data_IF_931146835623
#
_entry.id   IF_931146835623
#
_cell.length_a   1.000
_cell.length_b   1.000
_cell.length_c   1.000
_cell.angle_alpha   90.00
_cell.angle_beta   90.00
_cell.angle_gamma   90.00
#
_symmetry.space_group_name_H-M   'P 1'
#
loop_
_entity.id
_entity.type
_entity.pdbx_description
1 polymer ?
#
# COMPACT_ATOMS: atom_id res chain seq x y z
N UNK A 1 14.12 14.69 -26.21
CA UNK A 1 14.64 13.43 -27.18
C UNK A 1 14.73 12.32 -25.79
N UNK A 2 13.86 11.87 -25.56
CA UNK A 2 13.95 11.13 -24.20
C UNK A 2 12.56 10.35 -23.34
N UNK A 3 12.46 9.62 -24.86
CA UNK A 3 10.78 9.01 -24.78
C UNK A 3 10.59 7.76 -25.14
N UNK A 4 11.12 7.12 -25.11
CA UNK A 4 11.48 5.42 -25.63
C UNK A 4 11.76 4.42 -24.35
N UNK A 5 12.75 4.80 -23.36
CA UNK A 5 13.53 4.04 -22.88
C UNK A 5 12.13 3.43 -21.66
N UNK A 6 11.45 4.02 -21.05
CA UNK A 6 10.45 4.26 -19.95
C UNK A 6 9.36 2.80 -20.76
N UNK A 7 8.84 2.89 -21.64
CA UNK A 7 8.03 2.02 -22.02
C UNK A 7 8.51 0.60 -22.39
N UNK A 8 9.84 0.28 -22.39
CA UNK A 8 10.07 -1.10 -22.63
C UNK A 8 10.35 -1.58 -21.01
N UNK A 9 10.17 -0.89 -20.12
CA UNK A 9 10.78 -1.19 -18.40
C UNK A 9 9.11 -1.93 -18.08
N UNK A 10 8.27 -0.90 -18.35
CA UNK A 10 6.68 -1.74 -17.62
C UNK A 10 6.45 -3.04 -18.63
N UNK A 11 6.95 -3.33 -19.85
CA UNK A 11 6.64 -4.49 -20.55
C UNK A 11 7.70 -5.98 -20.06
N UNK A 12 8.88 -5.44 -19.56
CA UNK A 12 9.67 -6.64 -19.02
C UNK A 12 9.23 -6.93 -17.25
N UNK A 13 8.66 -5.94 -17.05
CA UNK A 13 8.19 -6.76 -15.68
C UNK A 13 6.67 -7.26 -15.96
N UNK A 14 5.86 -7.20 -16.96
CA UNK A 14 4.34 -7.81 -17.14
C UNK A 14 5.23 -9.25 -17.55
N UNK A 15 6.05 -9.09 -18.33
CA UNK A 15 6.44 -10.48 -18.85
C UNK A 15 7.45 -11.41 -17.75
N UNK A 16 8.13 -10.66 -17.15
CA UNK A 16 8.57 -11.45 -15.53
C UNK A 16 7.83 -11.97 -14.48
N UNK A 17 6.29 -11.24 -14.21
CA UNK A 17 5.01 -11.59 -13.58
C UNK A 17 4.36 -13.01 -14.42
N UNK A 18 4.43 -12.79 -15.84
CA UNK A 18 3.61 -14.25 -16.46
C UNK A 18 4.43 -15.39 -16.29
N UNK A 19 6.10 -15.47 -15.82
CA UNK A 19 7.09 -16.51 -15.78
C UNK A 19 6.62 -16.88 -14.41
N UNK A 20 6.65 -15.88 -13.72
CA UNK A 20 6.36 -16.63 -12.19
C UNK A 20 5.05 -17.07 -11.80
N UNK A 21 4.24 -16.64 -12.32
CA UNK A 21 2.78 -17.65 -12.46
C UNK A 21 3.08 -19.22 -13.16
N UNK A 22 4.39 -19.34 -13.69
CA UNK A 22 4.26 -20.90 -14.44
C UNK A 22 5.00 -21.74 -13.57
N UNK A 23 5.40 -20.74 -13.17
CA UNK A 23 6.82 -21.51 -11.71
C UNK A 23 5.89 -22.38 -10.64
N UNK A 24 4.74 -21.00 -10.21
CA UNK A 24 3.93 -21.71 -9.02
C UNK A 24 3.20 -23.00 -9.54
N UNK A 25 2.97 -23.33 -10.54
CA UNK A 25 1.74 -24.40 -10.80
C UNK A 25 3.02 -25.68 -10.84
N UNK A 26 4.22 -25.88 -11.33
CA UNK A 26 5.07 -26.57 -11.56
C UNK A 26 5.32 -27.28 -9.89
N UNK A 27 5.28 -26.13 -8.65
CA UNK A 27 5.61 -26.38 -7.61
C UNK A 27 3.98 -27.60 -6.69
N UNK A 28 3.28 -26.93 -7.60
CA UNK A 28 2.04 -27.64 -7.00
C UNK A 28 1.94 -29.32 -7.31
N UNK A 29 2.84 -30.01 -8.18
CA UNK A 29 3.25 -30.89 -7.94
C UNK A 29 4.37 -31.96 -7.18
N UNK A 30 5.12 -31.37 -6.95
CA UNK A 30 5.86 -31.72 -5.69
C UNK A 30 5.36 -31.53 -4.22
N UNK A 31 4.52 -31.31 -3.83
CA UNK A 31 3.85 -30.92 -2.54
C UNK A 31 2.89 -31.85 -2.14
N UNK A 32 2.97 -33.46 -2.14
CA UNK A 32 1.80 -34.18 -2.09
C UNK A 32 2.28 -35.24 -0.95
N UNK A 33 3.66 -34.61 -0.24
CA UNK A 33 4.05 -34.92 1.06
C UNK A 33 4.58 -34.13 1.99
N UNK A 34 4.18 -33.07 2.48
CA UNK A 34 4.33 -32.33 3.77
C UNK A 34 3.95 -31.34 4.23
N UNK A 35 3.72 -31.76 5.34
CA UNK A 35 2.83 -30.62 6.34
C UNK A 35 2.79 -29.09 6.44
N UNK A 36 3.22 -28.81 5.39
CA UNK A 36 3.45 -27.22 5.53
C UNK A 36 2.06 -26.22 5.96
N UNK A 37 2.06 -25.78 6.51
CA UNK A 37 1.17 -24.58 6.90
C UNK A 37 1.13 -24.23 6.16
N UNK A 38 -0.82 -23.73 5.70
CA UNK A 38 -1.63 -22.93 4.51
C UNK A 38 -0.82 -22.06 4.38
N UNK A 39 0.06 -21.53 3.63
CA UNK A 39 0.55 -19.58 2.93
C UNK A 39 -0.57 -19.22 3.14
N UNK A 40 -1.38 -17.80 4.36
CA UNK A 40 -2.12 -16.99 3.52
C UNK A 40 -1.40 -16.01 2.96
N UNK A 41 -2.31 -15.38 1.77
CA UNK A 41 -1.56 -14.21 1.44
C UNK A 41 -2.57 -13.03 1.06
N UNK A 42 -2.62 -12.36 0.92
CA UNK A 42 -3.69 -11.16 0.22
C UNK A 42 -2.77 -10.14 -0.43
N UNK A 43 -3.74 -9.72 -1.17
CA UNK A 43 -3.67 -8.71 -2.28
C UNK A 43 -4.44 -7.23 -1.91
N UNK A 44 -3.97 -6.01 -1.84
CA UNK A 44 -4.87 -4.95 -1.32
C UNK A 44 -4.86 -3.83 -2.05
N UNK A 45 -5.53 -2.77 -2.09
CA UNK A 45 -5.98 -2.20 -2.56
C UNK A 45 -6.36 -0.34 -1.81
N UNK A 46 -5.63 0.65 -1.12
CA UNK A 46 -6.01 1.66 -0.27
C UNK A 46 -7.24 2.39 -1.26
N UNK A 47 -7.88 2.10 -1.30
CA UNK A 47 -9.46 2.97 -1.80
C UNK A 47 -8.98 4.90 -1.63
N UNK A 48 -8.73 5.06 -0.22
CA UNK A 48 -9.00 6.64 -0.13
C UNK A 48 -7.39 6.82 -1.36
N UNK A 49 -6.05 6.04 -1.73
CA UNK A 49 -5.18 6.47 -2.67
C UNK A 49 -6.13 6.52 -4.24
N UNK A 50 -6.85 5.81 -4.10
CA UNK A 50 -7.31 5.59 -5.27
C UNK A 50 -8.24 6.58 -5.65
N UNK A 51 -9.16 6.88 -5.32
CA UNK A 51 -9.88 8.24 -4.63
C UNK A 51 -9.23 9.70 -5.05
N UNK A 52 -7.87 9.39 -4.32
CA UNK A 52 -7.11 10.97 -4.35
C UNK A 52 -6.27 10.18 -6.13
N UNK A 53 -6.60 9.42 -7.07
CA UNK A 53 -6.30 8.97 -8.21
C UNK A 53 -4.37 9.02 -8.10
N UNK A 54 -4.11 8.33 -7.26
CA UNK A 54 -2.83 7.75 -6.66
C UNK A 54 -2.67 6.28 -6.75
N UNK A 55 -2.66 5.48 -7.49
CA UNK A 55 -2.47 3.91 -7.99
C UNK A 55 -1.59 3.31 -6.72
N UNK A 56 -2.27 2.34 -6.07
CA UNK A 56 -1.42 1.66 -5.30
C UNK A 56 -1.55 0.18 -5.59
N UNK A 57 -0.71 -0.62 -4.81
CA UNK A 57 -0.77 -1.86 -4.61
C UNK A 57 -0.38 -2.55 -3.16
N UNK A 58 -0.67 -2.97 -2.29
CA UNK A 58 -0.33 -4.05 -1.60
C UNK A 58 -0.15 -5.45 -1.19
N UNK A 59 0.54 -6.15 -0.36
CA UNK A 59 0.73 -7.10 -0.52
C UNK A 59 0.86 -7.46 0.83
N UNK A 60 0.18 -8.71 1.85
CA UNK A 60 0.32 -9.37 2.80
C UNK A 60 0.29 -10.51 3.22
N UNK A 61 1.50 -11.16 3.69
CA UNK A 61 1.59 -12.66 3.97
C UNK A 61 1.75 -13.33 5.73
N UNK A 62 0.53 -13.89 5.91
CA UNK A 62 0.73 -14.27 7.31
C UNK A 62 2.41 -15.22 7.46
N UNK A 63 2.75 -14.67 8.69
CA UNK A 63 4.26 -15.33 9.22
C UNK A 63 3.75 -16.93 10.21
N UNK A 64 2.58 -16.83 10.42
CA UNK A 64 2.27 -17.63 11.27
C UNK A 64 1.90 -17.10 12.93
N UNK A 65 1.44 -17.70 13.80
CA UNK A 65 1.45 -17.45 15.24
C UNK A 65 1.07 -16.04 15.27
N UNK A 66 0.22 -15.90 14.25
CA UNK A 66 -0.71 -14.51 14.59
C UNK A 66 0.20 -13.14 14.25
N UNK A 67 1.18 -13.41 13.30
CA UNK A 67 2.11 -12.35 12.78
C UNK A 67 2.09 -11.98 11.60
N UNK A 68 1.95 -10.95 10.59
CA UNK A 68 2.05 -10.69 9.55
C UNK A 68 3.38 -9.77 8.95
N UNK A 69 3.24 -9.91 7.70
CA UNK A 69 4.07 -8.57 7.02
C UNK A 69 3.51 -7.87 5.84
N UNK A 70 3.53 -6.90 5.98
CA UNK A 70 2.54 -6.25 4.49
C UNK A 70 3.59 -5.20 4.15
N UNK A 71 3.68 -5.32 2.81
CA UNK A 71 4.08 -4.13 1.94
C UNK A 71 3.07 -3.57 0.95
N UNK A 72 3.27 -2.51 1.08
CA UNK A 72 2.26 -1.44 0.50
C UNK A 72 3.76 -0.69 -1.09
N UNK A 73 2.68 -0.51 -2.42
CA UNK A 73 3.45 0.54 -3.03
C UNK A 73 2.42 1.45 -3.72
N UNK A 74 2.79 2.50 -4.29
CA UNK A 74 2.37 3.78 -4.39
C UNK A 74 2.68 4.52 -5.56
N UNK A 75 1.96 5.17 -7.01
CA UNK A 75 2.65 5.53 -7.92
C UNK A 75 1.90 6.19 -8.35
N UNK A 76 1.31 7.58 -8.31
CA UNK A 76 1.06 8.45 -9.04
C UNK A 76 1.71 9.98 -9.74
N UNK A 77 1.66 9.84 -10.80
CA UNK A 77 2.44 10.80 -11.76
C UNK A 77 1.64 11.53 -13.12
N UNK A 78 0.93 12.36 -12.38
CA UNK A 78 0.00 13.13 -13.35
C UNK A 78 0.54 14.66 -13.01
N UNK A 79 0.45 15.35 -14.48
CA UNK A 79 0.80 16.65 -14.33
C UNK A 79 0.28 17.02 -16.01
N UNK A 80 -0.08 18.54 -15.49
CA UNK A 80 -0.08 19.67 -16.52
C UNK A 80 0.31 21.05 -16.86
N UNK A 81 1.51 20.81 -17.33
CA UNK A 81 2.54 22.07 -17.28
C UNK A 81 1.69 23.38 -17.40
N UNK A 82 1.19 23.68 -18.88
CA UNK A 82 0.15 24.54 -18.97
C UNK A 82 -1.02 24.96 -18.16
N UNK A 83 -1.16 24.82 -17.20
CA UNK A 83 -2.24 24.84 -15.75
C UNK A 83 -1.59 24.94 -14.62
N UNK A 84 -0.19 24.84 -14.83
CA UNK A 84 0.65 24.36 -13.25
C UNK A 84 0.21 23.28 -12.35
N UNK A 85 -0.38 22.91 -13.17
CA UNK A 85 -0.75 21.25 -11.86
C UNK A 85 -0.16 20.36 -11.87
N UNK A 86 -0.02 19.88 -10.88
CA UNK A 86 1.31 18.62 -10.41
C UNK A 86 0.58 17.73 -9.44
N UNK A 87 0.00 16.42 -9.62
CA UNK A 87 0.10 15.76 -9.02
C UNK A 87 0.78 13.97 -9.01
N UNK A 88 1.93 14.58 -8.38
CA UNK A 88 2.55 13.65 -8.19
C UNK A 88 2.91 12.96 -6.88
N UNK A 89 2.92 11.32 -6.54
CA UNK A 89 3.44 10.84 -5.18
C UNK A 89 3.74 9.39 -5.93
N UNK A 90 4.44 9.08 -5.48
CA UNK A 90 5.37 7.80 -4.80
C UNK A 90 6.17 7.34 -3.92
N UNK A 91 6.51 6.17 -3.38
CA UNK A 91 6.74 5.46 -2.56
C UNK A 91 6.33 4.35 -1.88
N UNK A 92 6.65 3.75 -0.90
CA UNK A 92 6.26 2.37 -0.67
C UNK A 92 6.02 2.23 1.02
N UNK A 93 5.11 1.71 1.90
CA UNK A 93 5.72 1.65 3.00
C UNK A 93 6.31 0.24 3.60
N UNK A 94 6.30 -0.23 4.72
CA UNK A 94 6.50 -2.05 5.24
C UNK A 94 5.99 -2.16 6.27
N UNK A 95 4.75 -3.29 6.87
CA UNK A 95 4.73 -2.73 8.36
C UNK A 95 4.75 -4.69 8.52
N UNK A 96 5.09 -4.41 10.12
CA UNK A 96 4.91 -5.43 10.54
C UNK A 96 3.58 -5.45 12.01
N UNK A 97 2.70 -6.52 11.49
CA UNK A 97 1.25 -6.88 12.28
C UNK A 97 1.28 -7.87 12.60
N UNK A 98 0.56 -7.56 14.14
CA UNK A 98 0.06 -8.72 15.29
C UNK A 98 -1.14 -8.97 15.11
N UNK A 99 -2.15 -9.72 14.69
CA UNK A 99 -3.24 -10.22 15.01
C UNK A 99 -3.97 -10.34 16.21
N UNK A 100 -4.85 -9.50 16.66
CA UNK A 100 -5.20 -9.83 18.09
C UNK A 100 -6.58 -10.38 18.30
N UNK A 101 -6.98 -11.35 19.32
CA UNK A 101 -8.22 -11.80 19.50
C UNK A 101 -7.61 -13.43 20.03
N UNK A 102 -8.23 -14.33 19.94
CA UNK A 102 -8.62 -15.64 20.48
C UNK A 102 -8.03 -16.70 19.07
N UNK A 103 -7.07 -17.50 19.60
CA UNK A 103 -6.77 -18.20 18.30
C UNK A 103 -7.73 -19.14 18.02
N UNK A 104 -8.59 -19.81 18.69
CA UNK A 104 -10.44 -20.63 18.48
C UNK A 104 -10.70 -19.64 17.70
N UNK A 105 -10.90 -20.36 16.50
CA UNK A 105 -11.85 -20.71 15.19
C UNK A 105 -11.28 -19.11 14.60
N UNK A 106 -10.38 -18.13 14.72
CA UNK A 106 -10.19 -17.06 13.77
C UNK A 106 -9.32 -17.14 12.26
N UNK A 107 -9.63 -17.17 11.39
CA UNK A 107 -8.67 -17.45 10.54
C UNK A 107 -7.67 -16.09 10.41
N UNK A 108 -6.38 -16.23 10.06
CA UNK A 108 -5.48 -15.31 9.77
C UNK A 108 -5.74 -14.17 8.96
N UNK A 109 -5.04 -13.43 9.03
CA UNK A 109 -5.47 -11.59 8.49
C UNK A 109 -6.54 -11.20 8.78
N UNK A 110 -7.46 -11.29 9.47
CA UNK A 110 -9.24 -10.97 9.88
C UNK A 110 -9.14 -10.34 11.54
N UNK A 111 -10.10 -9.57 12.01
CA UNK A 111 -10.36 -8.86 12.97
C UNK A 111 -9.31 -7.53 13.31
N UNK A 112 -8.98 -7.56 14.46
CA UNK A 112 -7.82 -6.20 15.34
C UNK A 112 -7.00 -6.59 14.49
N UNK A 113 -5.93 -6.10 14.50
CA UNK A 113 -4.63 -5.90 14.26
C UNK A 113 -3.92 -4.26 15.28
N UNK A 114 -2.46 -4.47 15.14
CA UNK A 114 -1.92 -3.56 15.85
C UNK A 114 -0.27 -4.00 15.04
N UNK A 115 0.56 -2.78 14.53
CA UNK A 115 1.73 -3.11 13.89
C UNK A 115 2.34 -1.70 14.19
N UNK A 116 3.61 -1.78 13.62
CA UNK A 116 4.48 -0.76 13.26
C UNK A 116 5.21 -0.81 11.98
N UNK A 117 5.34 0.58 11.61
CA UNK A 117 5.07 0.59 9.99
C UNK A 117 6.50 1.72 9.66
N UNK A 118 6.88 1.36 8.48
CA UNK A 118 8.45 2.68 7.87
C UNK A 118 7.89 2.58 6.78
N UNK A 119 7.51 3.78 6.16
CA UNK A 119 7.09 4.42 5.06
C UNK A 119 8.73 5.56 3.85
N UNK A 120 8.48 5.09 3.43
CA UNK A 120 9.28 6.08 2.16
C UNK A 120 8.91 6.85 1.24
N UNK A 121 8.80 8.02 1.01
CA UNK A 121 8.06 9.11 -0.56
C UNK A 121 8.85 9.88 -0.84
N UNK A 122 7.80 10.62 -2.04
CA UNK A 122 8.31 11.93 -2.63
C UNK A 122 7.03 12.42 -2.89
N UNK A 123 6.48 13.71 -2.96
CA UNK A 123 5.36 14.08 -3.47
C UNK A 123 5.65 15.54 -3.84
N UNK A 124 4.82 15.57 -5.22
CA UNK A 124 5.16 17.32 -5.53
C UNK A 124 3.38 17.11 -5.99
N UNK A 125 2.68 18.54 -5.56
CA UNK A 125 1.40 18.82 -5.08
C UNK A 125 1.48 20.38 -5.33
N UNK A 126 1.00 20.65 -6.49
CA UNK A 126 0.52 21.88 -6.52
C UNK A 126 -0.87 21.92 -7.68
N UNK A 127 -1.63 23.03 -7.44
CA UNK A 127 -2.90 23.11 -8.07
C UNK A 127 -3.62 24.38 -8.61
N UNK A 128 -2.41 24.90 -9.72
CA UNK A 128 -2.31 26.17 -9.96
C UNK A 128 -1.96 27.19 -9.13
N UNK A 129 -1.63 27.32 -8.08
CA UNK A 129 -0.80 28.30 -7.26
C UNK A 129 0.50 27.94 -6.31
N UNK A 130 0.55 27.90 -5.12
CA UNK A 130 1.56 27.52 -4.03
C UNK A 130 2.00 25.71 -4.52
N UNK A 131 3.20 25.73 -4.87
CA UNK A 131 3.37 23.88 -4.80
C UNK A 131 4.42 23.58 -3.84
N UNK A 132 3.93 22.44 -3.18
CA UNK A 132 4.69 22.00 -2.20
C UNK A 132 5.01 20.29 -2.69
N UNK A 133 6.56 20.32 -2.57
CA UNK A 133 7.38 19.25 -3.22
C UNK A 133 8.21 18.78 -1.80
N UNK A 134 8.19 17.36 -2.07
CA UNK A 134 8.85 16.98 -0.74
C UNK A 134 9.37 15.83 -1.43
N UNK A 135 11.14 15.63 -1.29
CA UNK A 135 11.64 14.95 -1.74
C UNK A 135 12.32 15.93 -3.19
N UNK A 136 12.61 15.26 -3.92
CA UNK A 136 13.02 15.00 -5.58
C UNK A 136 11.96 14.00 -6.56
N UNK A 137 10.98 14.57 -6.96
CA UNK A 137 10.23 14.43 -7.66
C UNK A 137 10.93 13.48 -9.01
N UNK A 138 11.05 12.46 -9.83
CA UNK A 138 11.93 12.75 -10.63
C UNK A 138 13.30 11.86 -10.46
N UNK A 139 13.53 12.13 -9.08
CA UNK A 139 14.88 11.68 -8.94
C UNK A 139 14.79 10.33 -8.08
N UNK A 140 15.85 10.02 -7.67
CA UNK A 140 15.60 8.51 -7.09
C UNK A 140 15.08 8.80 -5.34
N UNK A 141 14.01 7.59 -5.27
CA UNK A 141 13.73 7.62 -3.99
C UNK A 141 14.47 7.92 -3.21
N UNK A 142 15.50 7.28 -2.80
CA UNK A 142 16.56 7.93 -2.01
C UNK A 142 17.20 9.21 -1.79
N UNK A 143 16.63 10.09 -2.94
CA UNK A 143 17.40 10.88 -2.68
C UNK A 143 15.95 12.17 -2.05
N UNK A 144 16.54 13.00 -0.76
CA UNK A 144 15.71 13.69 -0.15
C UNK A 144 14.52 13.23 0.33
N UNK A 145 14.16 11.95 0.48
CA UNK A 145 12.98 10.74 0.32
C UNK A 145 12.52 12.04 1.75
N UNK A 146 11.03 11.52 2.02
CA UNK A 146 10.36 11.84 3.28
C UNK A 146 10.03 10.44 3.78
N UNK A 147 10.34 10.53 4.80
CA UNK A 147 10.20 9.07 6.03
C UNK A 147 8.92 9.14 6.85
N UNK A 148 8.56 8.40 7.20
CA UNK A 148 8.01 7.80 8.32
C UNK A 148 8.10 6.64 9.42
N UNK A 149 7.76 6.54 10.39
CA UNK A 149 8.07 5.65 11.21
C UNK A 149 7.29 5.64 12.64
N UNK A 150 6.74 4.53 12.08
CA UNK A 150 5.01 4.63 12.85
C UNK A 150 4.41 3.49 13.64
N UNK A 151 3.49 3.68 14.78
CA UNK A 151 2.51 2.53 15.11
C UNK A 151 1.27 2.38 14.42
N UNK A 152 0.62 1.48 14.10
CA UNK A 152 -0.61 1.22 13.43
C UNK A 152 -1.55 0.43 14.63
N UNK A 153 -2.76 0.66 14.23
CA UNK A 153 -3.99 0.12 14.75
C UNK A 153 -5.18 -0.09 13.35
N UNK A 154 -5.44 -1.67 13.29
CA UNK A 154 -6.63 -1.15 12.20
C UNK A 154 -7.72 -2.74 12.57
N UNK A 155 -8.66 -2.75 11.81
CA UNK A 155 -9.70 -3.46 11.92
C UNK A 155 -9.94 -4.21 10.42
N UNK A 156 -9.75 -5.91 10.13
CA UNK A 156 -10.13 -6.23 8.65
C UNK A 156 -11.45 -7.08 8.81
N UNK A 157 -12.51 -6.04 8.18
CA UNK A 157 -13.38 -6.72 8.05
C UNK A 157 -14.26 -7.75 6.95
N UNK A 158 -14.32 -9.06 7.08
CA UNK A 158 -15.01 -9.83 6.13
C UNK A 158 -16.37 -9.21 5.41
N UNK A 159 -16.10 -8.95 4.55
CA UNK A 159 -17.44 -8.69 3.23
C UNK A 159 -17.86 -9.66 2.55
N UNK A 160 -17.02 -10.57 1.63
CA UNK A 160 -17.71 -11.42 1.13
C UNK A 160 -16.26 -12.86 1.49
N UNK A 161 -16.75 -13.91 0.74
CA UNK A 161 -15.94 -14.80 0.63
C UNK A 161 -14.56 -14.85 0.72
N UNK A 162 -13.85 -13.91 -0.43
CA UNK A 162 -13.13 -13.80 -0.61
C UNK A 162 -12.40 -12.45 -0.53
N UNK A 163 -13.12 -11.52 -0.19
CA UNK A 163 -12.90 -9.92 -0.25
C UNK A 163 -13.37 -9.37 1.86
N UNK A 164 -11.98 -8.76 2.26
CA UNK A 164 -12.41 -7.76 3.07
C UNK A 164 -12.36 -6.40 2.84
N UNK A 165 -12.62 -5.68 3.80
CA UNK A 165 -12.17 -4.34 4.00
C UNK A 165 -11.47 -4.30 5.21
N UNK A 166 -10.25 -3.83 5.06
CA UNK A 166 -9.24 -3.28 6.25
C UNK A 166 -9.24 -2.01 6.36
N UNK A 167 -9.49 -1.18 7.84
CA UNK A 167 -9.70 -0.05 8.46
C UNK A 167 -8.32 0.12 9.12
N UNK A 168 -7.51 0.95 8.51
CA UNK A 168 -6.28 1.25 9.57
C UNK A 168 -5.82 2.55 9.64
N UNK A 169 -5.53 2.83 11.05
CA UNK A 169 -5.08 4.76 11.12
C UNK A 169 -3.54 3.88 11.88
N UNK A 170 -2.75 4.71 11.42
CA UNK A 170 -1.35 5.49 11.87
C UNK A 170 -0.66 6.87 12.62
N UNK A 171 -0.08 6.42 13.62
CA UNK A 171 0.23 7.77 14.22
C UNK A 171 2.51 7.16 14.39
N UNK A 172 2.63 8.40 14.67
CA UNK A 172 4.44 8.25 14.39
C UNK A 172 5.12 9.32 14.08
N UNK A 173 6.02 9.17 13.72
CA UNK A 173 6.87 10.50 13.48
C UNK A 173 6.90 10.53 12.01
N UNK A 174 6.97 11.74 11.33
CA UNK A 174 7.28 11.98 9.82
C UNK A 174 8.00 13.06 9.36
N UNK A 175 9.32 12.69 9.14
CA UNK A 175 10.39 13.15 8.83
C UNK A 175 11.09 13.48 7.01
N UNK A 176 11.35 14.57 6.91
CA UNK A 176 12.08 14.66 5.57
C UNK A 176 12.59 16.89 5.11
N UNK A 177 12.66 16.50 3.91
CA UNK A 177 12.75 18.04 3.24
C UNK A 177 11.56 18.20 2.83
N UNK A 178 11.40 19.45 2.42
CA UNK A 178 9.88 19.94 1.72
C UNK A 178 10.34 21.51 1.33
N UNK A 179 9.91 21.77 -0.05
CA UNK A 179 9.97 22.65 -0.98
C UNK A 179 8.60 23.70 -1.46
N UNK A 180 8.70 24.72 -0.70
CA UNK A 180 7.45 25.16 -1.04
C UNK A 180 8.38 26.14 -2.34
N UNK A 181 6.94 26.31 -3.62
CA UNK A 181 7.00 27.11 -4.85
C UNK A 181 5.78 27.80 -5.31
N UNK A 182 5.87 28.89 -6.35
CA UNK A 182 5.39 29.29 -6.89
C UNK A 182 5.53 29.54 -8.14
N UNK A 183 4.71 28.90 -8.92
CA UNK A 183 4.66 29.29 -10.61
C UNK A 183 4.38 30.74 -11.05
N UNK A 184 5.50 31.50 -11.75
CA UNK A 184 5.65 32.30 -12.77
C UNK A 184 6.16 32.65 -14.09
N UNK A 185 4.60 32.52 -14.45
CA UNK A 185 5.29 32.36 -16.00
C UNK A 185 5.24 30.83 -16.29
N UNK A 186 6.78 30.41 -17.08
CA UNK A 186 6.84 29.71 -17.48
C UNK A 186 7.84 28.89 -16.34
N UNK A 187 8.17 29.53 -15.36
CA UNK A 187 9.22 29.36 -14.61
C UNK A 187 8.92 28.46 -12.69
N UNK A 188 9.47 28.03 -12.14
CA UNK A 188 9.30 27.48 -10.81
C UNK A 188 10.30 28.44 -10.10
N UNK A 189 9.72 29.39 -9.06
CA UNK A 189 10.07 30.49 -8.33
C UNK A 189 10.45 29.85 -7.11
N UNK A 190 11.24 29.42 -6.36
CA UNK A 190 11.43 28.36 -5.19
C UNK A 190 11.56 29.76 -4.00
N UNK A 191 10.44 29.30 -3.11
CA UNK A 191 10.35 30.15 -1.95
C UNK A 191 11.15 29.94 -0.96
N UNK A 192 10.95 28.71 -0.52
CA UNK A 192 11.88 28.30 0.67
C UNK A 192 11.73 26.91 1.04
N UNK A 193 12.87 26.53 2.07
CA UNK A 193 13.48 25.04 2.22
C UNK A 193 12.85 24.42 3.03
N UNK A 194 12.35 24.10 3.91
CA UNK A 194 11.43 23.83 5.13
C UNK A 194 12.03 21.89 5.63
N UNK A 195 12.33 21.85 6.78
CA UNK A 195 12.55 20.49 7.56
C UNK A 195 11.27 20.13 7.99
N UNK A 196 10.39 19.01 7.67
CA UNK A 196 9.57 18.39 8.44
C UNK A 196 10.01 17.80 9.67
N UNK A 197 9.46 17.73 10.95
CA UNK A 197 9.37 17.87 11.89
C UNK A 197 8.05 17.23 12.69
N UNK A 198 7.27 16.46 12.48
CA UNK A 198 5.74 15.79 12.25
C UNK A 198 5.87 14.77 13.40
N UNK A 199 4.85 14.85 14.79
CA UNK A 199 4.23 13.82 15.37
C UNK A 199 2.94 13.78 15.31
N UNK A 200 2.05 12.93 15.00
CA UNK A 200 0.54 12.54 14.54
C UNK A 200 0.64 11.91 14.32
N UNK A 201 -0.90 11.83 13.39
CA UNK A 201 -1.50 10.73 12.16
C UNK A 201 -0.63 11.06 10.76
N UNK A 202 -0.33 9.64 10.46
CA UNK A 202 0.52 9.33 9.19
C UNK A 202 0.27 8.79 8.31
N UNK A 203 -0.55 7.96 8.55
CA UNK A 203 -1.54 7.06 7.79
C UNK A 203 -3.08 6.52 8.53
N UNK A 204 -3.71 6.93 6.86
CA UNK A 204 -5.50 6.61 7.51
C UNK A 204 -5.42 5.79 6.02
N UNK A 205 -5.95 4.10 6.18
CA UNK A 205 -6.12 3.46 5.17
C UNK A 205 -7.52 2.96 5.02
N UNK A 206 -8.21 2.41 4.05
CA UNK A 206 -9.88 2.08 3.43
C UNK A 206 -8.63 1.33 2.37
N UNK A 207 -8.67 -0.57 3.21
CA UNK A 207 -8.14 -1.27 2.14
C UNK A 207 -9.42 -2.09 1.50
N UNK A 208 -9.37 -2.26 0.01
CA UNK A 208 -9.87 -3.53 -0.49
C UNK A 208 -9.40 -4.31 -0.29
N UNK A 209 -9.42 -5.19 0.41
CA UNK A 209 -8.63 -7.03 0.46
C UNK A 209 -8.93 -8.35 -0.21
N UNK A 210 -8.18 -8.77 -1.22
CA UNK A 210 -8.44 -9.98 -1.78
C UNK A 210 -7.57 -10.89 -1.42
N UNK A 211 -8.43 -11.65 -0.71
CA UNK A 211 -7.47 -13.39 0.04
C UNK A 211 -7.15 -14.31 -1.27
N UNK A 212 -5.98 -14.64 -1.35
CA UNK A 212 -5.47 -15.56 -2.26
C UNK A 212 -5.36 -16.86 -1.75
N UNK A 213 -5.71 -17.83 -2.42
CA UNK A 213 -5.31 -19.51 -1.93
C UNK A 213 -6.48 -19.99 -1.77
N UNK A 214 -6.36 -21.43 -1.92
CA UNK A 214 -7.92 -22.52 -1.92
C UNK A 214 -7.91 -22.30 -0.34
N UNK A 215 -7.79 -22.06 0.64
CA UNK A 215 -7.70 -22.02 2.08
C UNK A 215 -8.04 -20.81 2.90
N UNK A 216 -7.52 -19.59 2.01
CA UNK A 216 -7.70 -18.58 2.35
C UNK A 216 -8.80 -17.84 2.08
N UNK A 217 -10.19 -17.80 2.82
CA UNK A 217 -11.86 -17.81 2.87
C UNK A 217 -12.35 -17.40 4.14
N UNK A 218 -13.25 -16.65 3.62
CA UNK A 218 -14.17 -16.46 4.73
C UNK A 218 -15.01 -17.29 5.27
N UNK A 219 -15.52 -17.77 6.05
CA UNK A 219 -16.77 -18.68 6.30
C UNK A 219 -18.02 -18.15 6.29
N UNK A 220 -18.81 -19.01 5.28
CA UNK A 220 -19.92 -18.43 4.75
C UNK A 220 -21.01 -18.60 6.32
N UNK A 221 -21.14 -17.04 6.51
CA UNK A 221 -22.46 -16.69 7.50
C UNK A 221 -23.59 -18.18 7.56
N UNK A 222 -23.54 -19.04 7.92
CA UNK A 222 -24.63 -19.57 7.87
C UNK A 222 -25.86 -18.85 8.57
N UNK A 223 -26.91 -18.59 7.66
CA UNK A 223 -28.11 -17.62 8.24
C UNK A 223 -28.58 -18.76 8.82
N UNK A 224 -28.76 -19.28 9.77
CA UNK A 224 -30.05 -19.71 10.54
C UNK A 224 -31.01 -19.39 10.53
N UNK A 225 -32.10 -19.64 9.53
CA UNK A 225 -33.26 -19.51 9.48
C UNK A 225 -34.13 -20.39 10.31
N UNK A 226 -34.10 -19.78 11.50
CA UNK A 226 -35.08 -20.38 13.12
C UNK A 226 -36.20 -20.60 11.92
N UNK A 227 -37.00 -21.92 10.95
CA UNK A 227 -38.34 -21.76 11.02
C UNK A 227 -38.99 -21.69 12.86
N UNK A 228 -39.49 -20.78 12.14
CA UNK A 228 -40.82 -20.97 13.23
C UNK A 228 -41.78 -21.82 13.12
N UNK A 229 -42.49 -23.36 13.44
CA UNK A 229 -43.14 -24.03 13.62
C UNK A 229 -44.33 -23.25 14.20
#
# INVERSE_FOLDING_TARGET
MMHKSTRCLFFVALLTMGSCCRSLQAQEAYEKNDSTKPLYLNVKTNMLYDALLIPNIGLEVDLGKRWSIAANWMYGWWDNAPRNWYWRAYGGDVAIRKWLGSAAGRKPLTGHHIGVYGQIFTYDFETGGRGYMGGKPGGTLWDKMNYVAAAEYGYSLPIARRWNIDFTIGVGYWGGIYHEYLPEGDYYVWQSTKQRNWIGPTKAEVSLVWLLGKKNQNEKKVRNKKRKM
#
